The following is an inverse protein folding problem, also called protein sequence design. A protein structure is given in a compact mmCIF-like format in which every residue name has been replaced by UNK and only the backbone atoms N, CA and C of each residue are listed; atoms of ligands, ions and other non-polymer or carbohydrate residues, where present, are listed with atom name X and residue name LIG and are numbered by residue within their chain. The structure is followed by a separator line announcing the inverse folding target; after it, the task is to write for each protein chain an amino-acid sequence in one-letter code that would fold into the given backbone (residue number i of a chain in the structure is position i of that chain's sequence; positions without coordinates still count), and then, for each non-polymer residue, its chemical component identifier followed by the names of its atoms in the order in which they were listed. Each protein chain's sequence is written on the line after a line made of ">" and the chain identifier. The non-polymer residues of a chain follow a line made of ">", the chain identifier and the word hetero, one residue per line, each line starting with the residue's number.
data_IF_530822141093
#
_entry.id   IF_530822141093
#
_cell.length_a   1.000
_cell.length_b   1.000
_cell.length_c   1.000
_cell.angle_alpha   90.00
_cell.angle_beta   90.00
_cell.angle_gamma   90.00
#
_symmetry.space_group_name_H-M   'P 1'
#
loop_
_entity.id
_entity.type
_entity.pdbx_description
1 polymer ?
#
# COMPACT_ATOMS: atom_id res chain seq x y z
N UNK A 1 18.58 -8.80 -2.10
CA UNK A 1 17.02 -8.61 -1.93
C UNK A 1 16.31 -8.41 -3.03
N UNK A 2 15.45 -9.75 -3.74
CA UNK A 2 14.40 -9.62 -4.79
C UNK A 2 13.64 -7.85 -4.40
N UNK A 3 13.80 -7.10 -5.28
CA UNK A 3 13.11 -5.76 -5.54
C UNK A 3 11.55 -5.94 -5.76
N UNK A 4 11.11 -4.14 -5.48
CA UNK A 4 9.47 -4.49 -5.37
C UNK A 4 8.93 -4.60 -7.29
N UNK A 5 9.47 -5.54 -8.19
CA UNK A 5 8.29 -5.93 -8.73
C UNK A 5 6.96 -5.67 -8.61
N UNK A 6 6.59 -4.76 -9.88
CA UNK A 6 5.18 -4.35 -9.42
C UNK A 6 4.39 -5.52 -9.24
N UNK A 7 3.83 -6.12 -8.01
CA UNK A 7 3.47 -7.45 -7.89
C UNK A 7 1.93 -6.62 -8.43
N UNK A 8 1.69 -6.71 -9.65
CA UNK A 8 -0.02 -6.84 -10.13
C UNK A 8 -0.10 -8.20 -10.67
N UNK A 9 -1.35 -8.85 -9.52
CA UNK A 9 -1.22 -9.75 -9.88
C UNK A 9 -2.78 -10.09 -10.79
N UNK A 10 -3.00 -10.17 -12.16
CA UNK A 10 -4.38 -9.71 -13.10
C UNK A 10 -4.82 -11.54 -13.02
N UNK A 11 -6.03 -11.08 -12.48
CA UNK A 11 -7.27 -12.50 -12.45
C UNK A 11 -7.89 -12.54 -13.67
N UNK A 12 -7.84 -11.68 -14.85
CA UNK A 12 -8.60 -11.43 -15.80
C UNK A 12 -9.81 -10.33 -15.36
N UNK A 13 -10.40 -10.48 -14.52
CA UNK A 13 -11.85 -9.70 -13.81
C UNK A 13 -11.56 -8.96 -12.71
N UNK A 14 -10.39 -9.64 -12.29
CA UNK A 14 -10.23 -8.34 -10.93
C UNK A 14 -8.36 -8.42 -10.91
N UNK A 15 -7.84 -7.53 -10.10
CA UNK A 15 -6.37 -7.67 -10.06
C UNK A 15 -6.00 -6.76 -8.46
N UNK A 16 -5.24 -7.55 -8.48
CA UNK A 16 -4.01 -6.84 -6.93
C UNK A 16 -3.20 -6.44 -6.76
N UNK A 17 -3.27 -5.32 -5.76
CA UNK A 17 -2.16 -4.51 -5.99
C UNK A 17 -1.50 -4.89 -4.31
N UNK A 18 0.02 -4.39 -4.14
CA UNK A 18 0.24 -4.91 -2.72
C UNK A 18 1.07 -3.85 -2.67
N UNK A 19 0.53 -3.17 -1.53
CA UNK A 19 1.11 -2.08 -1.23
C UNK A 19 2.98 -1.85 -1.07
N UNK A 20 3.42 -1.23 -1.58
CA UNK A 20 4.72 -0.88 -1.24
C UNK A 20 5.45 -0.41 0.07
N UNK A 21 4.34 0.25 0.48
CA UNK A 21 4.96 0.65 2.29
C UNK A 21 4.92 -0.02 2.76
N UNK A 22 4.49 -1.70 2.53
CA UNK A 22 4.10 -2.80 3.78
C UNK A 22 4.49 -3.72 3.26
N UNK A 23 5.85 -3.79 2.45
CA UNK A 23 6.75 -5.34 1.93
C UNK A 23 7.65 -5.81 3.03
N UNK A 24 7.91 -5.54 4.33
CA UNK A 24 8.68 -5.84 5.01
C UNK A 24 8.69 -6.75 6.09
N UNK A 25 9.19 -7.87 6.34
CA UNK A 25 9.10 -8.69 7.27
C UNK A 25 8.91 -8.74 8.87
N UNK A 26 8.88 -7.22 8.79
CA UNK A 26 8.47 -6.51 10.31
C UNK A 26 7.25 -5.89 10.33
N UNK A 27 6.96 -6.10 8.95
CA UNK A 27 4.66 -5.60 9.07
C UNK A 27 4.03 -6.65 10.03
N UNK A 28 3.12 -5.94 10.87
CA UNK A 28 2.55 -6.54 11.70
C UNK A 28 1.42 -7.83 11.02
N UNK A 29 1.11 -7.62 9.87
CA UNK A 29 0.16 -8.52 8.92
C UNK A 29 0.99 -9.45 8.46
N UNK A 30 2.44 -9.48 8.21
CA UNK A 30 3.25 -10.57 8.12
C UNK A 30 3.83 -11.57 9.15
N UNK A 31 3.60 -11.01 10.39
CA UNK A 31 3.69 -11.77 11.60
C UNK A 31 2.47 -12.31 12.27
N UNK A 32 1.05 -11.73 11.80
CA UNK A 32 0.05 -12.09 12.22
C UNK A 32 -0.19 -13.70 11.76
N UNK A 33 0.30 -14.70 10.91
CA UNK A 33 0.14 -15.85 11.06
C UNK A 33 0.57 -16.54 11.99
N UNK A 34 1.78 -16.08 12.58
CA UNK A 34 2.17 -16.61 13.62
C UNK A 34 2.48 -16.09 15.08
N UNK A 35 1.55 -14.79 15.19
CA UNK A 35 0.80 -14.65 16.03
C UNK A 35 -0.44 -15.51 16.26
N UNK A 36 -1.47 -15.72 15.78
CA UNK A 36 -2.58 -16.31 15.52
C UNK A 36 -2.02 -18.39 15.77
N UNK A 37 -1.18 -18.81 15.04
CA UNK A 37 -0.37 -20.19 15.16
C UNK A 37 0.10 -20.04 16.86
N UNK A 38 0.56 -18.94 17.72
CA UNK A 38 0.61 -19.03 19.19
C UNK A 38 -0.71 -19.34 19.86
N UNK A 39 -1.66 -18.15 18.86
CA UNK A 39 -2.64 -17.94 20.29
C UNK A 39 -3.83 -19.44 20.32
N UNK A 40 -3.83 -20.37 19.13
CA UNK A 40 -4.29 -21.47 19.23
C UNK A 40 -3.67 -22.84 19.52
N UNK A 41 -1.96 -22.24 19.56
CA UNK A 41 -1.55 -23.31 20.90
C UNK A 41 -1.47 -22.70 22.31
N UNK A 42 -1.61 -21.95 22.43
CA UNK A 42 -1.87 -21.26 23.83
C UNK A 42 -2.86 -21.95 25.42
N UNK A 43 -4.00 -22.73 24.80
CA UNK A 43 -5.45 -23.43 25.44
C UNK A 43 -4.07 -24.67 25.65
N UNK A 44 -3.61 -25.52 24.76
CA UNK A 44 -2.62 -26.68 24.81
C UNK A 44 -1.86 -26.39 25.74
N UNK A 45 -1.09 -25.10 25.46
CA UNK A 45 0.38 -25.20 26.23
C UNK A 45 0.26 -24.79 27.72
N UNK A 46 -1.02 -24.05 27.86
CA UNK A 46 -1.54 -23.45 29.20
C UNK A 46 -1.43 -24.48 29.89
N UNK A 47 -2.33 -25.73 29.85
CA UNK A 47 -2.98 -26.79 30.35
C UNK A 47 -2.07 -27.65 30.37
N UNK A 48 -1.08 -28.16 29.53
CA UNK A 48 0.07 -28.42 30.19
C UNK A 48 1.28 -28.12 30.73
N UNK A 49 1.41 -26.60 30.68
CA UNK A 49 2.27 -26.08 31.94
C UNK A 49 1.68 -25.93 33.25
N UNK A 50 0.18 -25.47 33.15
CA UNK A 50 0.23 -25.33 34.40
C UNK A 50 -0.42 -26.82 35.31
N UNK A 51 -0.05 -28.05 34.47
CA UNK A 51 -0.22 -29.28 35.12
C UNK A 51 1.11 -29.50 35.93
N UNK A 52 2.42 -28.98 34.59
CA UNK A 52 3.62 -29.34 34.82
C UNK A 52 4.21 -28.33 36.41
N UNK A 53 3.58 -27.16 36.33
CA UNK A 53 3.96 -26.46 37.62
C UNK A 53 2.97 -26.48 38.73
N UNK A 54 1.70 -26.96 39.01
CA UNK A 54 0.79 -27.86 39.45
C UNK A 54 1.81 -28.87 40.34
N UNK A 55 1.83 -29.73 39.74
CA UNK A 55 2.92 -30.89 40.14
C UNK A 55 4.05 -30.44 41.05
N UNK A 56 4.94 -29.74 40.44
CA UNK A 56 6.52 -29.10 40.65
C UNK A 56 5.94 -28.51 42.30
N UNK A 57 5.07 -27.58 42.22
CA UNK A 57 4.60 -27.20 43.36
C UNK A 57 4.25 -27.63 44.28
N UNK A 58 3.02 -29.41 43.98
CA UNK A 58 2.78 -29.79 45.04
C UNK A 58 3.89 -30.83 45.51
N UNK A 59 4.81 -31.44 44.94
CA UNK A 59 5.68 -32.19 45.30
C UNK A 59 6.95 -31.43 46.18
N UNK A 60 7.09 -29.79 45.91
CA UNK A 60 7.63 -29.13 46.92
C UNK A 60 7.36 -28.89 48.04
N UNK A 61 5.57 -28.95 48.14
CA UNK A 61 5.02 -28.45 49.27
C UNK A 61 5.07 -29.69 50.13
N UNK A 62 5.02 -30.85 49.61
CA UNK A 62 4.52 -31.57 50.24
C UNK A 62 5.48 -32.30 51.54
N UNK A 63 7.00 -31.29 51.02
CA UNK A 63 8.36 -31.90 52.14
C UNK A 63 7.88 -31.18 53.47
N UNK A 64 6.90 -30.43 53.35
CA UNK A 64 7.22 -29.40 54.24
C UNK A 64 5.41 -28.76 55.09
N UNK A 65 4.57 -29.55 54.38
CA UNK A 65 3.02 -29.03 54.94
C UNK A 65 2.19 -30.20 54.25
N UNK A 66 0.69 -30.24 55.13
CA UNK A 66 -0.20 -30.94 55.37
C UNK A 66 -0.43 -31.14 53.70
N UNK A 67 -0.27 -32.50 53.27
CA UNK A 67 -0.93 -32.69 51.90
C UNK A 67 -1.66 -31.88 51.19
N UNK A 68 -3.05 -31.82 52.16
CA UNK A 68 -4.46 -30.83 51.55
C UNK A 68 -3.93 -29.51 51.30
N UNK A 69 -3.07 -28.69 52.03
CA UNK A 69 -2.21 -27.28 51.82
C UNK A 69 -1.56 -27.36 50.56
N UNK A 70 -0.74 -28.58 50.33
CA UNK A 70 -0.19 -28.84 49.37
C UNK A 70 -0.52 -28.72 47.99
N UNK A 71 -1.55 -29.76 48.26
CA UNK A 71 -2.50 -30.18 46.97
C UNK A 71 -3.48 -28.63 46.45
N UNK A 72 -3.90 -27.63 47.11
CA UNK A 72 -4.51 -26.73 47.10
C UNK A 72 -3.80 -25.36 46.00
N UNK A 73 -2.57 -25.22 46.79
CA UNK A 73 -1.33 -24.83 46.27
C UNK A 73 -0.64 -25.05 44.75
N UNK A 74 -0.74 -26.47 44.67
CA UNK A 74 -0.14 -26.55 43.46
C UNK A 74 -1.48 -26.63 42.47
N UNK A 75 -2.36 -26.89 42.69
CA UNK A 75 -3.74 -26.45 42.23
C UNK A 75 -3.72 -25.01 41.33
N UNK A 76 -3.71 -24.20 42.32
CA UNK A 76 -4.24 -23.00 42.19
C UNK A 76 -2.61 -22.47 41.54
N UNK A 77 -1.93 -23.06 42.02
CA UNK A 77 -0.31 -22.15 40.61
C UNK A 77 -0.73 -22.66 39.42
N UNK A 78 -1.78 -23.98 39.11
CA UNK A 78 -1.46 -24.37 37.83
C UNK A 78 -2.23 -23.51 36.93
N UNK A 79 -3.48 -23.47 37.99
CA UNK A 79 -4.56 -22.41 37.28
C UNK A 79 -3.99 -20.94 36.80
N UNK A 80 -3.65 -20.02 37.79
CA UNK A 80 -2.80 -18.91 37.69
C UNK A 80 -2.00 -19.10 36.52
N UNK A 81 -0.81 -19.73 36.30
CA UNK A 81 -0.09 -20.11 34.91
C UNK A 81 -1.14 -20.56 33.99
N UNK A 82 -1.96 -20.97 33.98
CA UNK A 82 -2.59 -21.20 32.60
C UNK A 82 -3.21 -19.94 32.16
N UNK A 83 -3.67 -19.10 33.21
CA UNK A 83 -4.88 -18.16 33.23
C UNK A 83 -3.32 -16.97 32.78
N UNK A 84 -2.23 -16.47 32.95
CA UNK A 84 -1.33 -15.77 33.15
C UNK A 84 -1.08 -16.04 31.43
N UNK A 85 -0.81 -17.21 30.90
CA UNK A 85 -0.45 -17.83 29.40
C UNK A 85 -1.70 -17.43 28.46
N UNK A 86 -2.62 -17.73 29.09
CA UNK A 86 -3.90 -17.53 28.08
C UNK A 86 -3.71 -15.67 27.92
N UNK A 87 -4.01 -15.31 29.21
CA UNK A 87 -3.96 -13.52 28.85
C UNK A 87 -3.01 -13.13 27.68
N UNK A 88 -1.88 -13.55 28.08
CA UNK A 88 -0.73 -13.01 26.85
C UNK A 88 -1.05 -13.14 25.79
N UNK A 89 -1.04 -14.45 25.49
CA UNK A 89 -2.08 -14.59 24.45
C UNK A 89 -2.68 -13.95 23.80
N UNK A 90 -3.70 -13.85 24.59
CA UNK A 90 -4.71 -12.46 23.96
C UNK A 90 -4.63 -11.42 23.93
N UNK A 91 -3.52 -10.96 24.73
CA UNK A 91 -3.40 -9.31 25.07
C UNK A 91 -2.05 -9.28 23.38
N UNK A 92 -1.37 -10.43 23.12
CA UNK A 92 -0.47 -10.34 22.06
C UNK A 92 -0.71 -10.00 20.39
N UNK A 93 -2.12 -11.19 20.98
CA UNK A 93 -3.65 -10.70 19.48
C UNK A 93 -4.08 -9.50 19.74
N UNK A 94 -4.60 -8.85 20.34
CA UNK A 94 -5.50 -7.75 20.29
C UNK A 94 -4.21 -6.56 19.84
N UNK A 95 -2.89 -6.82 20.24
CA UNK A 95 -2.30 -5.27 20.63
C UNK A 95 -1.33 -5.60 18.60
N UNK A 96 -1.35 -6.70 17.85
CA UNK A 96 -1.15 -7.51 16.86
C UNK A 96 -2.24 -6.83 15.81
N UNK A 97 -3.70 -6.85 16.01
CA UNK A 97 -4.73 -6.50 15.38
C UNK A 97 -5.02 -5.04 15.45
N UNK A 98 -4.73 -3.86 16.81
CA UNK A 98 -4.28 -2.89 16.53
C UNK A 98 -3.25 -2.30 15.81
N UNK A 99 -2.38 -2.81 15.71
CA UNK A 99 -1.18 -2.16 14.99
C UNK A 99 -1.62 -2.35 13.24
N UNK A 100 -2.32 -3.61 13.49
CA UNK A 100 -2.60 -4.03 11.68
C UNK A 100 -3.74 -2.24 11.55
N UNK A 101 -4.51 -2.55 12.23
CA UNK A 101 -5.85 -1.42 12.02
C UNK A 101 -5.07 -0.06 11.91
N UNK A 102 -4.26 0.36 12.83
CA UNK A 102 -3.59 1.21 12.81
C UNK A 102 -2.36 1.87 11.59
N UNK A 103 -2.16 0.44 10.78
CA UNK A 103 -1.37 0.92 9.56
C UNK A 103 -1.69 0.61 8.44
N UNK A 104 -3.31 -0.07 8.51
CA UNK A 104 -4.78 0.21 7.42
C UNK A 104 -5.14 1.32 7.20
N UNK A 105 -5.29 2.33 8.50
CA UNK A 105 -5.76 3.54 8.42
C UNK A 105 -5.08 4.51 8.08
N UNK A 106 -3.74 4.08 8.03
CA UNK A 106 -2.42 5.59 7.93
C UNK A 106 -1.74 5.23 6.75
N UNK A 107 -1.68 3.89 6.21
CA UNK A 107 -1.00 3.28 5.16
C UNK A 107 -2.00 2.59 3.53
N UNK A 108 -2.62 2.09 4.39
CA UNK A 108 -3.71 1.44 3.82
C UNK A 108 -3.67 -0.08 3.84
N UNK A 109 -3.98 -0.75 3.26
CA UNK A 109 -4.36 -2.51 3.52
C UNK A 109 -3.07 -3.14 2.94
N UNK A 110 -2.33 -3.80 3.42
CA UNK A 110 -1.65 -5.24 2.78
C UNK A 110 -1.65 -4.96 1.06
N UNK A 111 -2.87 -5.60 1.13
CA UNK A 111 -3.19 -6.08 -0.45
C UNK A 111 -4.77 -5.26 -0.86
N UNK A 112 -4.47 -4.98 -1.42
CA UNK A 112 -5.89 -3.89 -2.49
C UNK A 112 -5.99 -4.78 -3.38
N UNK A 113 -7.71 -5.10 -3.58
CA UNK A 113 -7.99 -5.67 -5.21
C UNK A 113 -9.09 -4.84 -5.85
N UNK A 114 -9.31 -4.41 -6.92
CA UNK A 114 -9.93 -3.36 -7.47
C UNK A 114 -11.58 -4.20 -7.48
N UNK A 115 -11.96 -5.23 -7.13
CA UNK A 115 -13.01 -6.18 -6.70
C UNK A 115 -13.68 -5.22 -5.64
N UNK A 116 -12.93 -4.58 -4.29
CA UNK A 116 -13.44 -3.88 -3.24
C UNK A 116 -14.21 -2.67 -3.96
N UNK A 117 -13.96 -2.25 -4.72
CA UNK A 117 -14.71 -1.11 -6.01
C UNK A 117 -16.15 -1.30 -5.97
N UNK A 118 -16.61 -0.46 -5.82
CA UNK A 118 -18.55 -1.29 -6.08
C UNK A 118 -19.32 -0.04 -6.98
N UNK A 119 -18.20 1.33 -7.21
CA UNK A 119 -18.66 2.22 -8.23
C UNK A 119 -18.20 2.05 -9.73
N UNK A 120 -18.77 2.14 -10.60
CA UNK A 120 -18.48 1.96 -12.08
C UNK A 120 -17.20 2.37 -12.51
N UNK A 121 -17.75 4.04 -12.34
CA UNK A 121 -16.80 4.62 -12.66
C UNK A 121 -15.42 5.15 -12.19
N UNK A 122 -15.44 4.55 -10.66
CA UNK A 122 -14.12 4.47 -10.48
C UNK A 122 -13.73 3.54 -10.78
N UNK A 123 -13.81 2.28 -10.51
CA UNK A 123 -13.23 1.16 -11.50
C UNK A 123 -12.72 1.33 -12.87
N UNK A 124 -13.45 2.07 -13.77
CA UNK A 124 -12.60 2.29 -15.16
C UNK A 124 -11.86 3.06 -14.80
N UNK A 125 -11.47 4.15 -13.81
CA UNK A 125 -10.44 4.97 -13.55
C UNK A 125 -8.97 4.16 -13.13
N UNK A 126 -9.38 3.23 -12.41
CA UNK A 126 -8.39 2.01 -11.82
C UNK A 126 -7.44 1.29 -12.92
N UNK A 127 -8.68 1.17 -13.61
CA UNK A 127 -8.34 -0.07 -14.83
C UNK A 127 -7.55 0.72 -16.01
N UNK A 128 -7.79 2.04 -16.05
CA UNK A 128 -6.91 2.73 -17.08
C UNK A 128 -5.45 3.02 -15.97
N UNK A 129 -5.40 3.30 -15.16
CA UNK A 129 -4.64 3.54 -14.15
C UNK A 129 -3.41 2.48 -14.33
N UNK A 130 -4.32 1.05 -14.61
CA UNK A 130 -3.23 -0.14 -14.30
C UNK A 130 -3.20 -0.12 -15.86
N UNK A 131 -3.84 -0.17 -16.73
CA UNK A 131 -3.05 -0.26 -18.05
C UNK A 131 -1.60 0.88 -18.37
N UNK A 132 -1.85 1.99 -18.05
CA UNK A 132 -0.90 2.88 -17.99
C UNK A 132 0.31 2.15 -17.23
N UNK A 133 0.32 2.03 -16.21
CA UNK A 133 1.65 1.58 -15.66
C UNK A 133 1.71 0.35 -16.35
N UNK A 134 1.14 -0.49 -16.68
CA UNK A 134 1.78 -1.82 -17.21
C UNK A 134 2.85 -1.46 -18.60
N UNK A 135 1.47 -0.50 -19.40
CA UNK A 135 2.64 -0.24 -20.76
C UNK A 135 3.92 0.61 -19.83
N UNK A 136 4.04 1.18 -18.76
CA UNK A 136 5.26 1.87 -18.47
C UNK A 136 6.33 0.64 -17.99
N UNK A 137 5.85 -0.08 -16.88
CA UNK A 137 6.78 -1.15 -16.92
C UNK A 137 7.19 -2.44 -17.81
N UNK A 138 6.50 -2.48 -18.48
CA UNK A 138 6.95 -3.15 -20.04
C UNK A 138 7.29 -2.84 -20.76
N UNK A 139 7.65 -1.46 -20.86
CA UNK A 139 8.22 -0.55 -21.72
C UNK A 139 10.08 -1.41 -22.24
N UNK A 140 10.72 -0.84 -23.39
CA UNK A 140 12.08 -1.42 -23.77
C UNK A 140 12.77 -0.18 -23.26
N UNK A 141 12.16 1.23 -22.79
CA UNK A 141 12.89 2.38 -22.46
C UNK A 141 13.36 1.99 -21.04
N UNK A 142 12.18 1.68 -20.46
CA UNK A 142 12.47 0.98 -18.50
C UNK A 142 13.43 0.07 -18.53
N UNK A 143 13.12 -0.93 -19.23
CA UNK A 143 13.76 -2.35 -19.52
C UNK A 143 15.69 -2.15 -19.55
N UNK A 144 15.41 -1.06 -20.78
CA UNK A 144 16.78 -0.85 -20.99
C UNK A 144 17.60 0.55 -20.44
N UNK A 145 16.91 1.06 -18.91
CA UNK A 145 17.85 2.09 -18.69
C UNK A 145 17.60 3.31 -19.06
N UNK A 146 17.18 3.43 -20.18
CA UNK A 146 16.86 4.77 -21.23
C UNK A 146 16.38 6.10 -20.43
N UNK A 147 15.33 5.41 -19.59
CA UNK A 147 14.55 7.01 -18.68
C UNK A 147 15.78 6.70 -17.22
N UNK A 148 16.77 6.12 -16.87
CA UNK A 148 17.40 5.90 -15.26
C UNK A 148 17.02 4.59 -14.87
N UNK A 149 17.56 4.67 -13.69
CA UNK A 149 17.76 3.31 -12.91
C UNK A 149 16.27 2.68 -13.30
N UNK A 150 15.98 1.38 -13.48
CA UNK A 150 15.01 0.79 -14.11
C UNK A 150 13.93 0.58 -12.18
N UNK A 151 15.08 -0.10 -11.46
CA UNK A 151 14.54 -0.36 -9.98
C UNK A 151 13.80 0.64 -9.25
N UNK A 152 14.23 2.65 -9.63
CA UNK A 152 14.42 3.45 -9.26
C UNK A 152 12.50 4.13 -10.13
N UNK A 153 12.71 3.45 -11.15
CA UNK A 153 11.06 3.77 -11.79
C UNK A 153 9.85 3.43 -11.77
N UNK A 154 10.23 1.63 -11.22
CA UNK A 154 9.29 0.68 -10.80
C UNK A 154 9.04 0.89 -9.45
N UNK A 155 10.09 1.81 -8.54
CA UNK A 155 9.61 1.94 -7.45
C UNK A 155 8.48 3.35 -7.56
N UNK A 156 9.17 4.15 -7.86
CA UNK A 156 7.99 5.79 -8.11
C UNK A 156 6.70 5.17 -9.06
N UNK A 157 6.28 4.21 -10.20
CA UNK A 157 5.21 3.68 -10.73
C UNK A 157 4.26 3.20 -9.50
N UNK A 158 4.77 2.19 -8.87
CA UNK A 158 4.56 1.19 -7.76
C UNK A 158 3.81 2.76 -6.74
N UNK A 159 4.27 3.15 -6.83
CA UNK A 159 4.23 4.50 -5.57
C UNK A 159 2.92 5.47 -6.28
N UNK A 160 3.24 5.80 -7.14
CA UNK A 160 1.78 6.53 -8.19
C UNK A 160 0.62 5.74 -7.76
N UNK A 161 0.58 4.58 -7.87
CA UNK A 161 -0.50 3.41 -8.88
C UNK A 161 -0.96 3.10 -7.35
N UNK A 162 -0.45 2.97 -6.40
CA UNK A 162 -0.91 2.89 -4.79
C UNK A 162 -1.89 4.13 -4.53
N UNK A 163 -1.15 5.72 -4.77
CA UNK A 163 -1.73 6.33 -4.30
C UNK A 163 -2.92 7.30 -5.27
N UNK A 164 -3.16 6.70 -6.45
CA UNK A 164 -4.48 6.54 -7.49
C UNK A 164 -5.11 5.43 -7.03
N UNK A 165 -4.81 3.96 -6.23
CA UNK A 165 -5.66 2.76 -6.07
C UNK A 165 -6.25 3.14 -4.22
N UNK A 166 -5.19 4.46 -3.30
CA UNK A 166 -6.18 5.01 -2.10
C UNK A 166 -6.91 6.14 -2.29
N UNK A 167 -6.60 6.95 -3.62
CA UNK A 167 -7.81 8.03 -3.44
C UNK A 167 -9.36 7.76 -4.56
N UNK A 168 -9.06 6.72 -5.24
CA UNK A 168 -9.85 5.86 -5.99
C UNK A 168 -11.40 4.79 -4.42
N UNK A 169 -10.21 4.48 -3.99
CA UNK A 169 -10.94 3.94 -2.68
C UNK A 169 -11.34 4.78 -1.35
N UNK A 170 -11.08 5.82 -1.27
CA UNK A 170 -11.41 7.12 -0.56
C UNK A 170 -12.84 7.53 -1.25
N UNK A 171 -12.69 8.08 -2.85
CA UNK A 171 -13.73 8.35 -3.46
C UNK A 171 -14.94 7.34 -3.41
N UNK A 172 -14.75 5.98 -3.56
CA UNK A 172 -15.63 4.63 -3.78
C UNK A 172 -16.44 5.00 -2.00
N UNK A 173 -15.46 4.87 -1.47
CA UNK A 173 -16.43 5.09 -0.21
C UNK A 173 -17.54 6.43 0.21
N UNK A 174 -16.88 7.53 -0.24
CA UNK A 174 -17.19 8.48 0.16
C UNK A 174 -18.59 8.72 -0.66
N UNK A 175 -18.70 7.95 -1.82
CA UNK A 175 -19.48 7.48 -3.04
C UNK A 175 -21.04 6.92 -2.84
N UNK A 176 -20.52 6.25 -1.90
CA UNK A 176 -21.67 5.14 -1.30
C UNK A 176 -22.10 5.30 0.14
N UNK A 177 -21.72 6.22 0.70
CA UNK A 177 -21.52 7.16 2.08
C UNK A 177 -22.50 8.10 1.47
N UNK A 178 -22.10 9.00 0.54
CA UNK A 178 -22.98 10.19 -0.11
C UNK A 178 -24.66 9.29 -0.15
N UNK A 179 -24.65 8.25 -1.29
CA UNK A 179 -26.16 7.52 -1.99
C UNK A 179 -26.71 7.19 -0.58
N UNK A 180 -26.41 6.48 0.64
CA UNK A 180 -26.92 6.21 1.16
C UNK A 180 -27.83 7.31 2.17
N UNK A 181 -26.47 8.68 2.49
CA UNK A 181 -27.20 9.51 3.54
C UNK A 181 -28.40 10.39 2.36
N UNK A 182 -28.17 10.66 1.33
CA UNK A 182 -28.90 11.15 0.21
C UNK A 182 -30.72 10.03 0.20
N UNK A 183 -30.12 8.87 0.26
CA UNK A 183 -31.67 8.06 0.31
C UNK A 183 -32.31 7.98 1.19
N UNK A 184 -31.71 8.61 2.88
CA UNK A 184 -32.30 9.18 3.78
C UNK A 184 -32.68 10.14 3.75
N UNK A 185 -31.97 10.98 3.71
CA UNK A 185 -32.83 12.70 3.35
C UNK A 185 -33.82 12.97 2.83
N UNK A 186 -33.83 11.80 1.71
CA UNK A 186 -34.94 12.17 1.00
C UNK A 186 -36.57 11.52 1.11
N UNK A 187 -36.34 10.63 2.63
CA UNK A 187 -37.83 10.63 3.17
C UNK A 187 -37.74 11.67 4.33
N UNK A 188 -37.00 12.70 4.80
CA UNK A 188 -36.92 13.05 6.08
C UNK A 188 -37.82 15.22 5.33
N UNK A 189 -37.30 15.48 4.24
CA UNK A 189 -37.52 16.69 3.40
C UNK A 189 -37.18 18.07 4.00
N UNK A 190 -36.32 17.94 4.76
CA UNK A 190 -36.13 19.22 5.14
C UNK A 190 -34.97 20.01 3.89
N UNK A 191 -35.40 21.54 4.29
CA UNK A 191 -34.54 22.50 3.43
C UNK A 191 -33.40 22.15 3.64
N UNK A 192 -32.98 22.21 5.16
CA UNK A 192 -31.21 22.29 4.98
C UNK A 192 -30.46 21.07 4.94
N UNK A 193 -31.22 20.00 4.85
CA UNK A 193 -30.82 18.72 4.24
C UNK A 193 -30.10 18.75 2.89
N UNK A 194 -30.46 19.93 2.25
CA UNK A 194 -30.50 20.00 0.65
C UNK A 194 -29.33 20.82 0.51
N UNK A 195 -29.08 21.49 1.35
CA UNK A 195 -28.06 22.69 1.26
C UNK A 195 -26.60 21.71 1.73
N UNK A 196 -26.51 21.15 2.68
CA UNK A 196 -25.52 20.16 3.08
C UNK A 196 -25.37 19.03 2.09
N UNK A 197 -26.18 18.86 0.93
CA UNK A 197 -26.27 17.47 0.34
C UNK A 197 -25.48 17.98 -0.82
N UNK A 198 -25.97 19.43 -1.07
CA UNK A 198 -25.19 20.25 -2.63
C UNK A 198 -23.77 20.53 -2.15
N UNK A 199 -23.51 20.61 -0.42
CA UNK A 199 -21.89 20.74 0.02
C UNK A 199 -21.25 19.38 -0.44
N UNK A 200 -21.93 18.09 -0.27
CA UNK A 200 -21.17 16.99 0.11
C UNK A 200 -20.90 16.52 -1.62
N UNK A 201 -21.94 16.78 -2.57
CA UNK A 201 -21.76 16.63 -4.20
C UNK A 201 -20.53 17.55 -4.43
N UNK A 202 -20.50 18.69 -4.38
CA UNK A 202 -19.42 19.49 -5.00
C UNK A 202 -17.86 18.49 -4.53
N UNK A 203 -18.08 18.50 -2.65
CA UNK A 203 -16.46 17.79 -2.26
C UNK A 203 -16.57 16.18 -2.97
N UNK A 204 -17.20 15.28 -3.36
CA UNK A 204 -17.52 14.12 -4.31
C UNK A 204 -17.14 14.64 -5.69
N UNK A 205 -17.46 15.46 -6.15
CA UNK A 205 -17.18 16.18 -7.68
C UNK A 205 -15.91 16.49 -7.85
N UNK A 206 -15.26 17.12 -6.68
CA UNK A 206 -13.91 17.76 -6.30
C UNK A 206 -12.57 16.23 -6.07
N UNK A 207 -12.78 15.94 -5.26
CA UNK A 207 -12.24 14.07 -5.03
C UNK A 207 -12.33 13.46 -6.65
N UNK A 208 -13.22 13.48 -7.57
CA UNK A 208 -13.70 12.46 -8.78
C UNK A 208 -12.71 13.55 -9.65
N UNK A 209 -12.64 14.36 -9.79
CA UNK A 209 -11.79 15.49 -10.77
C UNK A 209 -10.42 15.02 -10.71
N UNK A 210 -10.22 15.69 -9.23
CA UNK A 210 -8.54 15.37 -8.66
C UNK A 210 -8.36 13.79 -8.92
N UNK A 211 -9.02 12.61 -8.95
CA UNK A 211 -8.71 10.75 -9.44
C UNK A 211 -8.37 11.30 -11.21
N UNK A 212 -9.11 11.59 -11.38
CA UNK A 212 -9.39 11.40 -12.75
C UNK A 212 -8.15 12.14 -13.88
N UNK A 213 -7.91 13.39 -12.85
CA UNK A 213 -6.28 14.08 -13.51
C UNK A 213 -5.56 13.47 -13.24
N UNK A 214 -5.39 12.70 -11.80
CA UNK A 214 -4.02 11.60 -11.41
C UNK A 214 -3.90 10.99 -12.50
N UNK A 215 -5.11 10.20 -12.85
CA UNK A 215 -5.37 8.76 -13.97
C UNK A 215 -4.68 9.40 -15.29
N UNK A 216 -5.57 10.60 -15.96
CA UNK A 216 -5.12 11.08 -17.25
C UNK A 216 -3.61 11.42 -16.84
N UNK A 217 -2.63 11.82 -15.96
CA UNK A 217 -1.25 12.57 -16.11
C UNK A 217 -0.60 10.84 -16.05
N UNK A 218 -1.03 9.94 -15.54
CA UNK A 218 -0.14 8.55 -15.77
C UNK A 218 -0.31 7.80 -17.26
N UNK A 219 -1.12 8.31 -17.98
CA UNK A 219 -1.52 7.75 -18.96
C UNK A 219 -0.73 9.01 -20.13
N UNK A 220 -0.58 9.96 -19.98
CA UNK A 220 0.34 11.06 -20.98
C UNK A 220 1.90 10.08 -20.32
N UNK A 221 1.85 10.40 -19.43
CA UNK A 221 3.24 9.47 -19.07
C UNK A 221 3.85 8.11 -19.64
N UNK A 222 2.81 7.04 -19.90
CA UNK A 222 2.28 5.79 -20.53
C UNK A 222 2.94 6.17 -22.20
N UNK A 223 1.76 6.97 -22.80
CA UNK A 223 1.67 7.85 -23.58
C UNK A 223 3.63 8.02 -24.33
N UNK A 224 3.89 8.83 -23.49
CA UNK A 224 5.61 10.01 -23.49
C UNK A 224 6.49 8.45 -23.89
N UNK A 225 6.39 7.43 -22.56
CA UNK A 225 6.84 6.10 -22.98
C UNK A 225 7.42 5.32 -24.30
N UNK A 226 5.75 5.28 -24.93
CA UNK A 226 5.60 4.61 -26.14
C UNK A 226 6.30 5.36 -26.95
N UNK A 227 6.57 6.95 -27.15
CA UNK A 227 6.82 7.26 -28.31
C UNK A 227 8.77 7.19 -27.70
N UNK A 228 9.10 7.29 -26.84
CA UNK A 228 10.40 7.15 -26.61
C UNK A 228 10.77 5.59 -27.11
N UNK A 229 9.65 4.61 -26.53
CA UNK A 229 10.20 3.25 -27.50
C UNK A 229 9.82 3.33 -28.95
N UNK A 230 9.99 3.81 -29.62
CA UNK A 230 9.24 3.87 -30.76
C UNK A 230 10.68 4.66 -31.57
N UNK A 231 11.52 6.08 -31.01
CA UNK A 231 12.45 6.51 -30.74
C UNK A 231 13.78 5.22 -30.70
N UNK A 232 13.46 4.30 -29.69
CA UNK A 232 14.46 3.90 -29.83
C UNK A 232 14.91 2.74 -30.15
N UNK A 233 14.28 2.77 -31.48
CA UNK A 233 14.84 1.64 -32.79
C UNK A 233 15.89 1.85 -33.47
N UNK A 234 16.49 3.38 -33.04
CA UNK A 234 17.95 3.85 -33.73
C UNK A 234 19.07 3.85 -32.62
N UNK A 235 20.37 2.61 -33.12
CA UNK A 235 21.28 2.47 -32.09
C UNK A 235 21.62 3.29 -31.52
N UNK A 236 22.24 4.81 -32.12
CA UNK A 236 22.96 5.80 -31.41
C UNK A 236 22.34 6.47 -30.17
N UNK A 237 20.45 6.34 -30.27
CA UNK A 237 20.46 7.26 -29.25
C UNK A 237 20.49 6.52 -27.70
N UNK A 238 20.16 5.41 -27.16
CA UNK A 238 20.59 4.60 -26.37
C UNK A 238 21.64 5.26 -25.27
N UNK A 239 22.76 5.66 -26.35
CA UNK A 239 24.35 5.91 -25.29
C UNK A 239 24.31 7.20 -24.84
N UNK A 240 23.74 8.09 -25.51
CA UNK A 240 23.16 9.22 -25.42
C UNK A 240 22.13 9.00 -23.93
N UNK A 241 21.24 9.16 -24.04
CA UNK A 241 20.14 8.84 -22.69
C UNK A 241 20.87 8.57 -21.35
N UNK A 242 21.88 7.90 -21.55
CA UNK A 242 22.38 7.13 -19.92
C UNK A 242 23.31 8.89 -19.76
N UNK A 243 23.66 8.88 -20.50
CA UNK A 243 24.72 10.18 -19.88
C UNK A 243 23.88 11.75 -19.56
N UNK A 244 22.73 11.80 -19.84
CA UNK A 244 22.28 12.94 -18.90
C UNK A 244 21.19 13.09 -17.83
N UNK A 245 20.93 11.59 -17.60
CA UNK A 245 19.81 11.47 -16.69
C UNK A 245 21.11 11.56 -15.29
N UNK A 246 21.17 12.50 -15.00
CA UNK A 246 22.22 13.18 -13.35
C UNK A 246 20.77 12.80 -12.27
N UNK A 247 21.06 12.43 -10.95
CA UNK A 247 19.84 12.36 -9.78
C UNK A 247 19.31 14.10 -9.59
N UNK A 248 17.91 13.98 -10.16
CA UNK A 248 17.32 14.98 -9.81
C UNK A 248 17.92 15.74 -8.13
N UNK A 249 18.02 16.96 -8.29
CA UNK A 249 17.82 17.23 -6.96
C UNK A 249 16.89 16.67 -5.56
N UNK A 250 17.15 16.42 -4.91
CA UNK A 250 15.85 16.26 -3.77
C UNK A 250 15.83 17.56 -2.84
N UNK A 251 15.64 18.65 -3.14
CA UNK A 251 15.09 19.59 -2.08
C UNK A 251 13.39 19.42 -1.38
N UNK A 252 12.48 18.89 -2.41
CA UNK A 252 11.38 18.82 -1.91
C UNK A 252 10.98 17.48 -2.50
N UNK A 253 10.27 16.83 -1.55
CA UNK A 253 9.57 15.19 -1.80
C UNK A 253 8.70 15.59 -3.05
N UNK A 254 8.71 15.42 -4.15
CA UNK A 254 7.93 15.35 -4.85
C UNK A 254 7.34 14.55 -5.04
N UNK A 255 5.65 14.37 -5.37
CA UNK A 255 5.06 12.74 -5.22
C UNK A 255 5.43 12.42 -6.73
N UNK A 256 5.80 10.77 -6.78
CA UNK A 256 6.47 9.90 -7.39
C UNK A 256 6.00 10.04 -8.73
N UNK A 257 4.54 10.77 -9.52
CA UNK A 257 4.45 10.91 -10.43
C UNK A 257 4.70 12.12 -11.20
N UNK A 258 4.81 13.02 -9.84
CA UNK A 258 5.99 14.45 -10.04
C UNK A 258 7.32 13.53 -10.81
N UNK A 259 7.74 12.74 -9.58
CA UNK A 259 9.28 12.42 -10.25
C UNK A 259 9.01 11.60 -11.87
N UNK A 260 8.52 11.07 -12.08
CA UNK A 260 8.41 10.18 -13.27
C UNK A 260 8.17 11.44 -14.49
N UNK A 261 7.83 12.65 -14.48
CA UNK A 261 7.37 13.17 -15.64
C UNK A 261 8.68 14.33 -15.36
N UNK A 262 9.06 14.60 -14.69
CA UNK A 262 10.48 14.89 -14.58
C UNK A 262 11.91 14.49 -15.48
N UNK A 263 11.66 13.01 -14.98
CA UNK A 263 13.00 11.99 -15.89
C UNK A 263 12.27 11.94 -17.46
N UNK A 264 11.09 11.84 -17.53
CA UNK A 264 10.70 11.53 -18.87
C UNK A 264 10.60 12.55 -19.82
N UNK A 265 10.75 14.37 -19.57
CA UNK A 265 10.58 15.24 -19.68
C UNK A 265 12.24 15.46 -19.94
N UNK A 266 13.08 15.11 -18.92
CA UNK A 266 14.46 15.09 -19.04
C UNK A 266 14.98 14.44 -20.22
N UNK A 267 14.54 12.71 -20.58
CA UNK A 267 14.49 11.88 -21.58
C UNK A 267 14.10 12.66 -22.88
N UNK A 268 12.75 13.23 -23.01
CA UNK A 268 12.31 13.36 -24.42
C UNK A 268 13.12 15.19 -24.83
N UNK A 269 14.13 15.47 -23.71
CA UNK A 269 14.99 16.66 -23.77
C UNK A 269 16.00 16.02 -24.68
N UNK A 270 16.97 15.66 -24.60
CA UNK A 270 17.74 14.52 -24.97
C UNK A 270 17.26 13.87 -26.13
N UNK A 271 16.52 13.43 -26.43
CA UNK A 271 16.38 12.95 -27.94
C UNK A 271 15.78 13.69 -29.16
N UNK A 272 15.25 14.71 -28.43
CA UNK A 272 15.03 16.22 -29.39
C UNK A 272 16.18 17.25 -29.79
N UNK A 273 16.81 16.47 -28.32
CA UNK A 273 18.46 17.53 -28.98
C UNK A 273 19.81 16.66 -29.12
N UNK A 274 19.34 15.66 -29.64
CA UNK A 274 20.03 14.67 -29.94
C UNK A 274 21.25 14.31 -29.05
N UNK A 275 21.12 14.46 -27.62
CA UNK A 275 22.03 13.90 -27.00
C UNK A 275 23.10 14.84 -26.53
N UNK A 276 23.11 16.61 -27.31
CA UNK A 276 23.03 17.70 -26.33
C UNK A 276 22.70 18.05 -25.76
N UNK A 277 23.33 18.24 -23.90
CA UNK A 277 22.48 19.11 -23.27
C UNK A 277 22.41 20.81 -23.48
N UNK A 278 21.29 21.07 -23.62
CA UNK A 278 21.04 22.69 -23.85
C UNK A 278 22.56 23.30 -23.01
N UNK A 279 22.93 24.21 -23.52
CA UNK A 279 23.47 25.07 -23.27
C UNK A 279 23.22 26.22 -22.45
N UNK A 280 23.04 26.13 -21.21
CA UNK A 280 22.45 27.18 -20.00
C UNK A 280 22.83 28.79 -20.29
N UNK A 281 23.71 29.04 -21.77
CA UNK A 281 24.16 30.35 -21.38
C UNK A 281 23.91 31.12 -23.27
N UNK A 282 22.60 30.14 -23.46
CA UNK A 282 21.84 30.57 -25.39
C UNK A 282 20.97 31.45 -24.99
N UNK A 283 20.52 31.49 -24.10
CA UNK A 283 19.22 32.81 -23.97
C UNK A 283 19.73 33.98 -23.80
N UNK A 284 21.20 34.52 -23.54
CA UNK A 284 21.45 35.94 -23.40
C UNK A 284 21.85 36.58 -24.54
N UNK A 285 21.77 36.67 -25.74
CA UNK A 285 22.28 36.67 -26.88
C UNK A 285 20.74 36.98 -27.96
N UNK A 286 19.81 37.62 -27.66
CA UNK A 286 18.99 38.57 -28.14
C UNK A 286 17.88 39.62 -27.80
#
# INVERSE_FOLDING_TARGET
>A
MPQPRLRLIDHGATWVLYNPLRSGAADPAAVMPSVLERYDRAPRTAASAGIIAGIAVFGLLCLTTPVVGALISGLATGVVLAAVIRWHSTRSLTAAEQSITALDETLGPRKWSSASLRTPAVHTECDAAKQAALTISTSRAVSRGALGDPDMILTDLNEALWEITQRATAVDARNHLHRNTTSQLANTGDATDNDLLSVADAALNADLTALHASVQQLDELAARVNDIDAALNEPTITHQLHAVIAPIPTDVDPSALERLSAQLDAADIVLRHGGSRPDPDSDDRT
#
